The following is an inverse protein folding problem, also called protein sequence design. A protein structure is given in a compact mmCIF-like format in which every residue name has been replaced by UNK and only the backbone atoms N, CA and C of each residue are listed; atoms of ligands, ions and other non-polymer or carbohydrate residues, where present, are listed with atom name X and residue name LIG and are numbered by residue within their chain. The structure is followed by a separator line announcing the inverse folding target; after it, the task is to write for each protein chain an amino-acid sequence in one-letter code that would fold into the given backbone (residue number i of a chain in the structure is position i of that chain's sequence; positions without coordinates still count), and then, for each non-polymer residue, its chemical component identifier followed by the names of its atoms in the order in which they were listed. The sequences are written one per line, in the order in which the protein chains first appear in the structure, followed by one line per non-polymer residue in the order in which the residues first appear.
data_IF_189992406323
#
_entry.id   IF_189992406323
#
_cell.length_a   1.000
_cell.length_b   1.000
_cell.length_c   1.000
_cell.angle_alpha   90.00
_cell.angle_beta   90.00
_cell.angle_gamma   90.00
#
_symmetry.space_group_name_H-M   'P 1'
#
loop_
_entity.id
_entity.type
_entity.pdbx_description
1 polymer ?
#
# COMPACT_ATOMS: atom_id res chain seq x y z
N UNK A 1 -8.11 -9.19 13.94
CA UNK A 1 -6.16 -9.19 13.77
C UNK A 1 -6.19 -8.21 14.67
N UNK A 2 -5.08 -8.89 15.01
CA UNK A 2 -4.02 -8.10 16.47
C UNK A 2 -3.16 -7.14 15.63
N UNK A 3 -3.15 -5.85 16.08
CA UNK A 3 -3.06 -4.44 15.72
C UNK A 3 -1.41 -5.09 16.12
N UNK A 4 0.02 -4.64 15.88
CA UNK A 4 1.20 -4.27 16.62
C UNK A 4 1.58 -3.33 15.41
N UNK A 5 2.73 -2.58 16.04
CA UNK A 5 3.52 -1.67 16.05
C UNK A 5 4.56 -1.77 14.41
N UNK A 6 5.03 -3.28 14.65
CA UNK A 6 5.66 -4.06 14.00
C UNK A 6 5.47 -4.28 12.52
N UNK A 7 3.61 -4.10 12.59
CA UNK A 7 3.31 -4.40 11.43
C UNK A 7 3.41 -3.71 9.92
N UNK A 8 3.73 -4.08 8.90
CA UNK A 8 4.14 -3.06 7.21
C UNK A 8 2.86 -2.78 6.29
N UNK A 9 2.89 -1.68 6.13
CA UNK A 9 1.62 -1.46 5.40
C UNK A 9 2.31 -1.16 4.09
N UNK A 10 2.09 -2.19 2.91
CA UNK A 10 2.11 -2.37 1.72
C UNK A 10 1.60 -1.35 1.12
N UNK A 11 1.74 -0.27 -0.10
CA UNK A 11 1.06 0.22 -0.95
C UNK A 11 1.84 0.16 -2.41
N UNK A 12 0.93 -0.08 -3.29
CA UNK A 12 1.19 0.38 -4.45
C UNK A 12 -0.51 0.95 -5.59
N UNK A 13 0.52 1.96 -6.56
CA UNK A 13 -0.43 2.91 -7.10
C UNK A 13 -0.53 3.29 -8.28
N UNK A 14 -0.89 3.09 -9.43
CA UNK A 14 -1.35 2.93 -11.00
C UNK A 14 -1.76 4.23 -11.12
N UNK A 15 -0.87 4.69 -12.09
CA UNK A 15 -1.46 6.66 -12.59
C UNK A 15 -1.86 7.11 -13.73
N UNK A 16 -2.11 8.11 -14.10
CA UNK A 16 -2.58 7.89 -15.42
C UNK A 16 -1.08 8.43 -16.40
N UNK A 17 -0.09 8.82 -15.48
CA UNK A 17 1.41 9.69 -15.88
C UNK A 17 2.11 9.84 -14.40
N UNK A 18 3.42 10.43 -14.58
CA UNK A 18 4.39 11.07 -13.75
C UNK A 18 4.01 12.25 -13.63
N UNK A 19 3.19 13.22 -13.32
CA UNK A 19 3.37 14.64 -13.14
C UNK A 19 1.75 14.56 -11.98
N UNK A 20 1.72 14.91 -10.91
CA UNK A 20 0.98 15.29 -9.63
C UNK A 20 0.72 15.99 -9.30
N UNK A 21 0.33 17.29 -10.36
CA UNK A 21 -0.31 18.31 -10.24
C UNK A 21 -0.93 18.01 -11.83
N UNK A 22 -1.17 17.21 -12.47
CA UNK A 22 -2.14 16.81 -13.68
C UNK A 22 -2.85 15.56 -13.65
N UNK A 23 -1.66 14.51 -13.44
CA UNK A 23 -2.16 13.31 -13.51
C UNK A 23 -2.62 12.69 -12.06
N UNK A 24 -3.41 12.10 -12.54
CA UNK A 24 -4.38 11.66 -11.37
C UNK A 24 -4.15 9.40 -10.70
N UNK A 25 -4.13 9.25 -9.37
CA UNK A 25 -4.69 7.94 -8.91
C UNK A 25 -5.78 6.97 -9.98
N UNK A 26 -5.38 6.24 -10.39
CA UNK A 26 -6.24 5.33 -11.17
C UNK A 26 -6.81 3.92 -10.12
N UNK A 27 -5.49 3.73 -9.71
CA UNK A 27 -5.27 2.58 -8.48
C UNK A 27 -4.58 2.24 -7.36
N UNK A 28 -5.62 1.96 -6.87
CA UNK A 28 -5.07 1.85 -5.10
C UNK A 28 -4.97 -0.10 -4.59
N UNK A 29 -3.57 -0.17 -4.73
CA UNK A 29 -3.57 -1.81 -3.56
C UNK A 29 -3.00 -1.12 -2.26
N UNK A 30 -3.40 -2.28 -1.65
CA UNK A 30 -2.43 -1.84 -0.20
C UNK A 30 -2.89 -3.34 0.71
N UNK A 31 -1.57 -4.05 1.24
CA UNK A 31 -1.24 -5.35 1.78
C UNK A 31 -0.82 -4.94 3.29
N UNK A 32 -1.62 -5.34 4.24
CA UNK A 32 -1.11 -5.77 5.87
C UNK A 32 0.03 -6.77 5.81
N UNK A 33 1.18 -6.64 5.90
CA UNK A 33 1.95 -7.88 6.46
C UNK A 33 2.87 -7.54 7.97
N UNK A 34 2.92 -9.02 8.85
CA UNK A 34 3.76 -8.81 9.68
C UNK A 34 5.49 -8.06 9.36
N UNK A 35 6.43 -8.78 10.67
CA UNK A 35 7.27 -8.36 10.62
C UNK A 35 8.28 -9.27 9.79
N UNK A 36 7.64 -10.74 9.58
CA UNK A 36 8.09 -11.91 8.72
C UNK A 36 7.55 -12.08 7.80
N UNK A 37 6.85 -10.89 7.26
CA UNK A 37 6.23 -11.10 5.48
C UNK A 37 4.80 -12.22 5.50
N UNK A 38 4.27 -12.31 6.81
CA UNK A 38 2.96 -12.96 6.74
C UNK A 38 2.03 -12.12 6.26
N UNK A 39 0.75 -12.63 5.34
CA UNK A 39 0.04 -11.27 5.14
C UNK A 39 -1.07 -11.26 6.52
N UNK A 40 -1.32 -10.14 6.59
CA UNK A 40 -2.46 -10.15 7.52
C UNK A 40 -3.53 -9.63 7.40
N UNK A 41 -3.92 -8.82 6.02
CA UNK A 41 -5.19 -8.31 5.22
C UNK A 41 -4.87 -7.78 3.96
#
# INVERSE_FOLDING_TARGET
MPVAEENLIWIDLEMTGLDPGRDQIIEIATIVTGPELDILA
#
